data_IF_036563129276
#
_entry.id   IF_036563129276
#
_cell.length_a   1.000
_cell.length_b   1.000
_cell.length_c   1.000
_cell.angle_alpha   90.00
_cell.angle_beta   90.00
_cell.angle_gamma   90.00
#
_symmetry.space_group_name_H-M   'P 1'
#
loop_
_entity.id
_entity.type
_entity.pdbx_description
1 polymer ?
#
# COMPACT_ATOMS: atom_id res chain seq x y z
N UNK A 1 3.47 -4.04 -42.26
CA UNK A 1 3.86 -4.84 -40.71
C UNK A 1 3.10 -5.66 -40.44
N UNK A 2 3.45 -6.98 -40.28
CA UNK A 2 2.89 -8.37 -40.03
C UNK A 2 3.25 -8.01 -38.29
N UNK A 3 1.59 -8.13 -37.66
CA UNK A 3 1.70 -7.96 -36.53
C UNK A 3 2.06 -9.35 -35.82
N UNK A 4 3.16 -10.30 -35.50
CA UNK A 4 3.16 -11.52 -34.70
C UNK A 4 1.81 -12.03 -34.06
N UNK A 5 1.15 -12.88 -34.30
CA UNK A 5 0.09 -13.86 -33.43
C UNK A 5 0.00 -14.31 -32.29
N UNK A 6 1.46 -15.17 -32.19
CA UNK A 6 1.61 -15.59 -30.47
C UNK A 6 1.62 -14.88 -29.68
N UNK A 7 1.72 -13.80 -29.29
CA UNK A 7 1.85 -13.04 -28.44
C UNK A 7 0.43 -12.61 -27.55
N UNK A 8 -0.55 -12.69 -28.62
CA UNK A 8 -1.91 -12.44 -28.26
C UNK A 8 -3.07 -13.89 -27.39
N UNK A 9 -2.26 -14.60 -27.97
CA UNK A 9 -2.80 -16.41 -27.09
C UNK A 9 -2.30 -16.71 -26.05
N UNK A 10 -0.83 -16.61 -25.55
CA UNK A 10 -0.48 -16.21 -24.09
C UNK A 10 -0.94 -15.41 -23.02
N UNK A 11 -1.31 -13.99 -23.71
CA UNK A 11 -2.10 -13.18 -22.72
C UNK A 11 -3.43 -13.57 -22.49
N UNK A 12 -4.15 -14.56 -23.36
CA UNK A 12 -5.34 -14.76 -23.17
C UNK A 12 -5.32 -15.65 -22.46
N UNK A 13 -4.69 -16.84 -22.91
CA UNK A 13 -4.53 -17.85 -21.67
C UNK A 13 -4.27 -17.51 -20.08
N UNK A 14 -3.33 -16.36 -19.67
CA UNK A 14 -3.16 -16.12 -18.34
C UNK A 14 -4.01 -15.05 -18.20
N UNK A 15 -5.28 -14.73 -18.94
CA UNK A 15 -6.40 -13.96 -18.28
C UNK A 15 -7.49 -14.53 -18.20
N UNK A 16 -7.74 -16.15 -18.85
CA UNK A 16 -8.46 -17.60 -18.91
C UNK A 16 -7.50 -17.48 -17.48
N UNK A 17 -7.08 -18.05 -17.44
CA UNK A 17 -5.81 -18.60 -15.99
C UNK A 17 -6.41 -18.06 -14.91
N UNK A 18 -6.54 -16.69 -14.65
CA UNK A 18 -6.65 -15.72 -13.47
C UNK A 18 -8.29 -15.40 -13.62
N UNK A 19 -9.55 -15.67 -14.73
CA UNK A 19 -10.38 -15.29 -14.36
C UNK A 19 -11.27 -17.30 -13.83
N UNK A 20 -10.20 -18.32 -14.21
CA UNK A 20 -10.86 -19.26 -13.84
C UNK A 20 -10.41 -19.77 -11.57
N UNK A 21 -8.84 -18.90 -11.69
CA UNK A 21 -8.75 -18.80 -10.29
C UNK A 21 -9.57 -17.98 -9.29
N UNK A 22 -9.92 -17.00 -9.41
CA UNK A 22 -10.91 -16.37 -9.06
C UNK A 22 -12.23 -16.71 -8.92
N UNK A 23 -12.76 -17.30 -9.83
CA UNK A 23 -13.86 -18.04 -9.57
C UNK A 23 -13.97 -19.08 -8.49
N UNK A 24 -13.22 -19.93 -8.71
CA UNK A 24 -12.76 -20.79 -7.88
C UNK A 24 -12.62 -20.45 -6.53
N UNK A 25 -12.15 -19.26 -6.11
CA UNK A 25 -11.65 -18.46 -5.08
C UNK A 25 -13.28 -17.82 -4.51
N UNK A 26 -13.96 -17.78 -5.40
CA UNK A 26 -15.04 -16.98 -5.39
C UNK A 26 -16.29 -18.32 -5.01
N UNK A 27 -15.85 -19.41 -5.59
CA UNK A 27 -17.06 -19.96 -5.52
C UNK A 27 -16.68 -21.23 -4.03
N UNK A 28 -15.78 -21.27 -3.33
CA UNK A 28 -14.85 -21.52 -1.79
C UNK A 28 -15.67 -20.81 -1.12
N UNK A 29 -15.22 -19.23 -1.32
CA UNK A 29 -16.11 -18.37 -0.15
C UNK A 29 -17.54 -18.56 -0.45
N UNK A 30 -18.22 -18.52 -1.61
CA UNK A 30 -19.64 -19.17 -1.09
C UNK A 30 -20.32 -20.52 -0.82
N UNK A 31 -19.68 -21.30 -0.58
CA UNK A 31 -19.14 -22.76 0.08
C UNK A 31 -19.28 -22.59 1.52
N UNK A 32 -18.32 -21.61 2.20
CA UNK A 32 -18.21 -21.52 3.57
C UNK A 32 -19.09 -20.89 4.06
N UNK A 33 -19.40 -19.59 3.17
CA UNK A 33 -21.13 -18.75 3.63
C UNK A 33 -21.61 -19.76 3.53
N UNK A 34 -22.08 -20.26 2.90
CA UNK A 34 -23.80 -20.98 2.89
C UNK A 34 -23.14 -22.05 4.15
N UNK A 35 -22.18 -23.05 4.22
CA UNK A 35 -21.87 -23.75 5.25
C UNK A 35 -21.94 -23.19 7.23
N UNK A 36 -21.12 -22.01 6.81
CA UNK A 36 -21.46 -20.91 8.26
C UNK A 36 -23.20 -20.72 8.55
N UNK A 37 -24.17 -20.53 7.57
CA UNK A 37 -25.15 -20.14 7.50
C UNK A 37 -26.07 -21.33 8.05
N UNK A 38 -25.53 -22.51 7.73
CA UNK A 38 -26.17 -23.68 7.91
C UNK A 38 -25.76 -23.73 9.80
N UNK A 39 -24.61 -24.11 9.88
CA UNK A 39 -24.31 -23.80 11.21
C UNK A 39 -24.80 -22.70 12.32
N UNK A 40 -25.25 -21.89 11.87
CA UNK A 40 -25.88 -20.66 12.46
C UNK A 40 -27.51 -21.37 12.91
N UNK A 41 -27.68 -21.82 11.79
CA UNK A 41 -30.01 -22.73 11.66
C UNK A 41 -29.69 -23.95 12.55
N UNK A 42 -28.97 -24.38 12.90
CA UNK A 42 -29.00 -25.48 13.91
C UNK A 42 -29.10 -25.47 14.98
N UNK A 43 -29.34 -24.55 15.59
CA UNK A 43 -29.44 -24.38 16.88
C UNK A 43 -30.73 -23.99 17.24
N UNK A 44 -31.58 -24.86 17.05
CA UNK A 44 -32.92 -24.49 17.04
C UNK A 44 -33.66 -26.25 17.75
N UNK A 45 -33.63 -26.30 18.72
CA UNK A 45 -34.91 -27.01 18.89
C UNK A 45 -35.29 -28.42 18.64
N UNK A 46 -34.88 -29.81 19.66
CA UNK A 46 -35.66 -30.92 19.03
C UNK A 46 -35.61 -31.68 20.57
N UNK A 47 -36.62 -31.16 22.13
CA UNK A 47 -37.27 -32.14 22.21
C UNK A 47 -36.27 -33.65 23.19
N UNK A 48 -36.25 -34.06 24.52
CA UNK A 48 -36.68 -34.71 25.16
C UNK A 48 -35.94 -35.34 26.06
N UNK A 49 -35.55 -34.95 26.94
CA UNK A 49 -34.98 -35.87 27.92
C UNK A 49 -34.84 -37.67 28.43
N UNK A 50 -34.34 -38.00 29.76
CA UNK A 50 -34.00 -37.23 31.37
C UNK A 50 -32.75 -37.76 31.79
N UNK A 51 -32.51 -37.26 32.74
CA UNK A 51 -31.33 -37.59 34.29
C UNK A 51 -30.07 -37.31 34.18
N UNK A 52 -30.01 -35.96 34.48
CA UNK A 52 -29.26 -35.44 35.99
C UNK A 52 -29.06 -33.87 36.08
N UNK A 53 -30.07 -33.78 37.45
CA UNK A 53 -30.01 -32.68 37.94
C UNK A 53 -28.81 -31.54 38.85
N UNK A 54 -29.01 -30.42 38.07
CA UNK A 54 -28.29 -29.64 39.06
C UNK A 54 -28.77 -28.20 38.53
N UNK A 55 -29.85 -27.62 39.10
CA UNK A 55 -30.29 -26.30 39.48
C UNK A 55 -31.08 -25.09 37.85
N UNK A 56 -32.15 -24.99 38.49
CA UNK A 56 -32.83 -23.81 37.75
C UNK A 56 -32.27 -22.40 37.59
N UNK A 57 -32.62 -21.67 36.93
CA UNK A 57 -32.23 -20.04 36.21
C UNK A 57 -31.35 -19.27 37.26
N UNK A 58 -30.91 -18.66 36.31
CA UNK A 58 -31.32 -16.92 36.20
C UNK A 58 -29.76 -16.60 35.37
N UNK A 59 -28.93 -17.14 34.27
CA UNK A 59 -28.29 -15.99 33.36
C UNK A 59 -28.76 -15.27 32.12
N UNK A 60 -29.49 -15.64 31.88
CA UNK A 60 -29.91 -15.26 30.12
C UNK A 60 -30.83 -14.00 30.33
N UNK A 61 -31.17 -13.33 31.48
CA UNK A 61 -31.46 -11.93 31.29
C UNK A 61 -30.82 -11.60 31.47
N UNK A 62 -29.56 -11.51 32.42
CA UNK A 62 -28.43 -10.77 32.86
C UNK A 62 -27.48 -11.10 31.73
N UNK A 63 -27.13 -12.01 31.03
CA UNK A 63 -26.33 -12.02 29.35
C UNK A 63 -27.09 -10.83 28.28
N UNK A 64 -28.32 -10.57 28.21
CA UNK A 64 -29.41 -9.99 27.41
C UNK A 64 -28.69 -8.59 27.55
N UNK A 65 -28.98 -8.01 29.25
CA UNK A 65 -29.19 -7.07 29.04
C UNK A 65 -27.49 -6.53 29.22
N UNK A 66 -26.80 -7.02 29.70
CA UNK A 66 -25.21 -6.35 29.53
C UNK A 66 -24.78 -6.67 27.34
N UNK A 67 -25.65 -7.22 26.72
CA UNK A 67 -25.42 -7.01 25.50
C UNK A 67 -26.02 -6.14 24.62
N UNK A 68 -27.25 -5.99 25.39
CA UNK A 68 -27.93 -4.26 25.04
C UNK A 68 -27.31 -2.78 25.25
N UNK A 69 -26.83 -2.53 26.58
CA UNK A 69 -26.19 -2.00 27.42
C UNK A 69 -24.82 -1.61 26.55
N UNK A 70 -23.76 -2.99 26.21
CA UNK A 70 -22.81 -2.84 25.02
C UNK A 70 -22.94 -2.13 23.57
N UNK A 71 -24.07 -2.80 23.64
CA UNK A 71 -24.86 -2.28 21.99
C UNK A 71 -25.32 -0.84 21.96
N UNK A 72 -25.55 -0.85 23.06
CA UNK A 72 -26.01 1.17 23.57
C UNK A 72 -24.96 1.97 24.21
N UNK A 73 -23.72 1.59 24.57
CA UNK A 73 -22.72 2.27 24.65
C UNK A 73 -21.87 2.16 23.12
N UNK A 74 -21.60 1.39 22.52
CA UNK A 74 -21.04 0.76 21.21
C UNK A 74 -21.58 2.31 20.17
N UNK A 75 -23.44 2.56 19.79
CA UNK A 75 -23.68 3.26 19.50
C UNK A 75 -23.39 4.55 20.42
N UNK A 76 -23.40 4.81 21.10
CA UNK A 76 -22.74 6.29 21.68
C UNK A 76 -21.44 6.58 21.06
N UNK A 77 -20.64 5.64 21.56
CA UNK A 77 -19.37 5.83 20.99
C UNK A 77 -19.34 6.21 19.22
N UNK A 78 -19.84 5.33 18.59
CA UNK A 78 -20.35 5.26 16.79
C UNK A 78 -20.46 6.59 16.78
N UNK A 79 -21.73 7.58 17.39
CA UNK A 79 -21.97 8.80 17.31
C UNK A 79 -21.12 9.83 17.90
N UNK A 80 -20.66 9.85 18.91
CA UNK A 80 -19.28 10.28 19.31
C UNK A 80 -18.03 10.59 18.40
N UNK A 81 -17.91 9.34 17.82
CA UNK A 81 -16.59 9.77 16.87
C UNK A 81 -17.18 10.50 15.21
N UNK A 82 -18.09 10.39 15.35
CA UNK A 82 -18.91 10.83 13.90
C UNK A 82 -19.07 12.26 13.91
N UNK A 83 -19.58 12.64 15.38
CA UNK A 83 -19.59 13.97 15.92
C UNK A 83 -17.97 14.32 15.90
N UNK A 84 -16.64 13.60 16.36
CA UNK A 84 -15.39 14.41 16.14
C UNK A 84 -15.25 14.06 14.60
N UNK A 85 -15.35 13.31 13.80
CA UNK A 85 -14.70 13.53 12.36
C UNK A 85 -15.67 14.39 11.74
N UNK A 86 -16.72 15.02 12.05
CA UNK A 86 -17.53 15.80 11.68
C UNK A 86 -16.83 17.23 11.88
N UNK A 87 -16.38 17.58 13.37
CA UNK A 87 -15.10 18.66 14.03
C UNK A 87 -14.25 18.49 13.30
N UNK A 88 -13.30 17.77 13.08
CA UNK A 88 -12.29 17.70 12.63
C UNK A 88 -12.44 18.18 11.16
N UNK A 89 -12.85 17.53 10.27
CA UNK A 89 -13.42 18.33 9.07
C UNK A 89 -14.35 19.73 8.56
N UNK A 90 -14.58 20.52 10.05
CA UNK A 90 -14.96 21.66 10.05
C UNK A 90 -13.68 22.35 10.52
N UNK A 91 -13.13 22.07 11.65
CA UNK A 91 -11.77 22.82 11.87
C UNK A 91 -10.58 22.71 11.17
N UNK A 92 -10.56 21.85 9.94
CA UNK A 92 -9.65 21.66 9.05
C UNK A 92 -9.85 22.04 7.94
N UNK A 93 -8.94 22.59 6.36
CA UNK A 93 -9.03 22.41 5.27
C UNK A 93 -9.01 21.26 4.67
N UNK A 94 -9.60 20.55 3.46
CA UNK A 94 -10.49 19.64 3.22
C UNK A 94 -9.05 18.71 3.00
N UNK A 95 -8.96 17.67 3.68
CA UNK A 95 -8.16 16.35 3.49
C UNK A 95 -7.97 16.73 2.04
N UNK A 96 -6.38 16.69 1.49
CA UNK A 96 -5.99 16.10 0.09
C UNK A 96 -6.30 14.83 0.25
N UNK A 97 -7.12 14.37 -0.88
CA UNK A 97 -7.26 13.34 -0.93
C UNK A 97 -6.17 13.06 -1.80
N UNK A 98 -5.05 12.58 -1.56
CA UNK A 98 -3.62 11.94 -2.52
C UNK A 98 -3.93 11.64 -3.93
N UNK A 99 -3.93 12.86 -4.58
CA UNK A 99 -3.88 13.20 -5.80
C UNK A 99 -2.89 12.45 -6.35
N UNK A 100 -2.75 11.40 -7.15
CA UNK A 100 -1.26 10.88 -8.18
C UNK A 100 -0.38 11.98 -8.55
N UNK A 101 0.65 11.85 -8.14
CA UNK A 101 1.55 12.35 -8.99
C UNK A 101 1.33 13.04 -10.34
N UNK A 102 0.60 12.24 -10.86
CA UNK A 102 0.49 12.50 -12.38
C UNK A 102 -0.68 13.36 -12.14
N UNK A 103 -1.20 13.44 -11.45
CA UNK A 103 -2.91 14.80 -11.02
C UNK A 103 -2.68 16.05 -10.43
N UNK A 104 -1.37 16.00 -10.04
CA UNK A 104 -0.22 17.17 -9.42
C UNK A 104 0.05 17.81 -10.35
N UNK A 105 0.87 16.99 -11.32
CA UNK A 105 2.01 17.52 -12.34
C UNK A 105 0.41 18.06 -13.60
N UNK A 106 -0.27 17.56 -13.67
CA UNK A 106 -1.54 17.84 -14.68
C UNK A 106 -1.94 19.36 -14.10
N UNK A 107 -2.33 19.33 -13.05
CA UNK A 107 -2.60 20.69 -12.42
C UNK A 107 -2.12 21.53 -11.98
N UNK A 108 -0.69 21.34 -11.71
CA UNK A 108 0.65 22.68 -12.05
C UNK A 108 0.72 23.00 -13.38
N UNK A 109 0.53 22.16 -14.70
CA UNK A 109 0.74 22.35 -15.84
C UNK A 109 -0.39 23.23 -16.73
N UNK A 110 -1.91 22.88 -15.96
CA UNK A 110 -2.94 23.98 -16.41
C UNK A 110 -2.40 25.18 -15.82
N UNK A 111 -2.02 25.30 -14.25
CA UNK A 111 -1.78 26.80 -13.68
C UNK A 111 -0.56 27.17 -14.40
N UNK A 112 0.06 26.58 -14.67
CA UNK A 112 1.09 27.20 -15.27
C UNK A 112 1.06 27.71 -17.01
N UNK A 113 0.13 26.81 -17.52
CA UNK A 113 -0.43 27.76 -19.16
C UNK A 113 -1.02 29.11 -18.53
N UNK A 114 -2.51 28.75 -17.41
CA UNK A 114 -3.01 30.14 -17.43
C UNK A 114 -2.10 31.59 -17.15
N UNK A 115 -0.90 30.91 -16.63
CA UNK A 115 -0.01 32.17 -16.30
C UNK A 115 0.65 32.41 -17.46
N UNK A 116 0.74 31.70 -18.26
CA UNK A 116 1.63 31.88 -19.58
C UNK A 116 0.24 33.25 -20.60
N UNK A 117 -0.61 32.18 -20.54
CA UNK A 117 -1.65 33.01 -21.79
C UNK A 117 -1.78 34.44 -20.65
N UNK A 118 -2.09 34.67 -19.70
CA UNK A 118 -2.40 35.63 -18.63
C UNK A 118 -1.03 36.61 -19.04
N UNK A 119 0.07 36.33 -19.02
CA UNK A 119 1.50 37.03 -19.52
C UNK A 119 1.78 37.52 -21.08
N UNK A 120 1.40 36.58 -21.60
CA UNK A 120 0.87 37.47 -23.00
C UNK A 120 -0.05 38.53 -22.81
N UNK A 121 -1.07 38.04 -22.24
CA UNK A 121 -2.30 39.22 -22.94
C UNK A 121 -1.43 40.72 -21.94
N UNK A 122 -1.12 40.55 -20.77
CA UNK A 122 -0.44 41.89 -20.13
C UNK A 122 0.57 42.14 -21.01
N UNK A 123 0.96 41.53 -21.87
CA UNK A 123 2.44 41.67 -22.76
C UNK A 123 2.08 42.73 -23.80
N UNK A 124 0.76 42.21 -24.33
CA UNK A 124 0.04 43.07 -25.99
C UNK A 124 -0.59 44.15 -24.97
N UNK A 125 -1.04 43.92 -23.17
CA UNK A 125 -2.01 45.08 -23.37
C UNK A 125 -1.13 46.31 -22.95
N UNK A 126 -0.17 45.95 -22.14
CA UNK A 126 1.17 47.49 -22.00
C UNK A 126 1.73 47.59 -23.36
N UNK A 127 1.84 46.62 -24.19
CA UNK A 127 2.63 46.91 -25.65
C UNK A 127 1.58 48.01 -26.38
N UNK A 128 -0.26 48.11 -25.94
CA UNK A 128 -0.91 48.75 -26.43
C UNK A 128 -1.15 50.14 -25.85
N UNK A 129 -1.09 49.82 -24.44
CA UNK A 129 -0.84 51.02 -23.69
C UNK A 129 0.01 52.03 -24.13
N UNK A 130 1.36 51.71 -24.70
CA UNK A 130 2.58 52.39 -24.77
C UNK A 130 2.17 53.51 -26.09
N UNK A 131 1.53 53.55 -26.94
CA UNK A 131 1.52 54.73 -27.75
C UNK A 131 0.27 55.49 -27.33
N UNK A 132 -0.44 55.05 -26.79
CA UNK A 132 -1.29 56.60 -25.73
C UNK A 132 -0.74 57.04 -24.46
N UNK A 133 0.35 56.56 -23.84
CA UNK A 133 1.04 56.82 -23.07
C UNK A 133 1.78 57.65 -23.60
N UNK A 134 2.37 56.95 -24.61
CA UNK A 134 3.36 58.45 -25.64
C UNK A 134 2.71 59.24 -26.17
N UNK A 135 1.37 59.29 -26.32
CA UNK A 135 0.64 60.69 -26.76
C UNK A 135 -0.18 61.20 -26.23
N UNK A 136 -0.12 60.79 -24.63
CA UNK A 136 -0.07 62.04 -23.74
C UNK A 136 0.88 62.59 -23.52
N UNK A 137 1.96 61.81 -23.15
CA UNK A 137 3.19 62.55 -22.40
C UNK A 137 3.03 63.97 -24.13
N UNK A 138 3.15 63.14 -25.17
CA UNK A 138 3.51 64.49 -26.62
C UNK A 138 2.58 65.56 -25.73
N UNK A 139 1.14 65.29 -26.04
CA UNK A 139 0.17 66.60 -25.54
C UNK A 139 0.55 67.02 -24.28
N UNK A 140 1.11 66.59 -23.27
CA UNK A 140 1.51 67.32 -21.99
C UNK A 140 3.05 68.23 -22.17
N UNK A 141 3.70 67.67 -23.43
CA UNK A 141 4.85 68.53 -24.12
C UNK A 141 4.98 69.93 -24.60
N UNK A 142 3.27 69.45 -25.28
CA UNK A 142 3.05 70.43 -26.43
C UNK A 142 2.60 71.71 -25.71
N UNK A 143 1.60 71.35 -24.37
CA UNK A 143 1.15 72.17 -23.52
C UNK A 143 2.24 72.85 -22.57
N UNK A 144 3.42 71.90 -22.32
CA UNK A 144 4.57 73.30 -21.82
C UNK A 144 5.26 73.78 -22.13
N UNK A 145 5.28 73.61 -23.70
CA UNK A 145 6.50 74.55 -24.81
C UNK A 145 5.64 76.32 -24.69
N UNK A 146 4.81 76.24 -24.29
CA UNK A 146 4.50 77.40 -24.87
C UNK A 146 4.84 78.68 -23.44
N UNK A 147 5.60 77.74 -22.39
CA UNK A 147 5.93 78.84 -21.41
C UNK A 147 7.10 78.98 -20.98
N UNK A 148 7.72 78.82 -22.21
CA UNK A 148 9.44 78.87 -21.76
C UNK A 148 10.10 80.29 -22.76
N UNK A 149 9.48 81.14 -23.03
CA UNK A 149 10.44 82.25 -23.80
C UNK A 149 10.56 83.28 -22.92
N UNK A 150 10.62 83.16 -21.42
CA UNK A 150 10.69 84.87 -20.59
C UNK A 150 11.86 84.97 -20.06
N UNK A 151 12.94 83.64 -19.38
CA UNK A 151 13.66 84.17 -18.45
C UNK A 151 15.17 83.29 -18.79
N UNK A 152 15.82 84.10 -19.49
CA UNK A 152 17.59 83.74 -19.78
C UNK A 152 18.06 85.17 -19.31
N UNK A 153 18.53 85.61 -18.65
CA UNK A 153 20.15 86.26 -18.18
C UNK A 153 19.61 87.74 -18.00
N UNK A 154 19.58 88.09 -16.34
CA UNK A 154 20.69 88.86 -15.82
C UNK A 154 20.20 89.00 -14.24
N UNK A 155 21.03 89.10 -12.90
CA UNK A 155 22.14 89.26 -12.64
C UNK A 155 22.47 89.69 -12.05
N UNK A 156 23.48 89.17 -11.03
CA UNK A 156 24.60 89.22 -9.62
C UNK A 156 25.48 89.10 -10.05
N UNK A 157 26.96 90.08 -9.57
CA UNK A 157 26.98 91.32 -8.70
C UNK A 157 28.00 92.29 -9.44
N UNK A 158 27.70 93.59 -9.34
CA UNK A 158 28.83 94.43 -9.55
C UNK A 158 28.23 95.38 -9.14
N UNK A 159 28.46 95.92 -7.78
CA UNK A 159 28.84 97.15 -6.94
C UNK A 159 30.02 98.46 -8.12
N UNK A 160 29.48 99.41 -8.99
CA UNK A 160 30.47 100.14 -9.43
C UNK A 160 29.88 101.59 -9.39
N UNK A 161 29.78 102.79 -9.20
CA UNK A 161 29.47 104.41 -9.33
C UNK A 161 29.00 105.05 -10.78
N UNK A 162 28.67 105.71 -11.50
CA UNK A 162 29.01 106.68 -11.55
C UNK A 162 27.55 107.17 -12.96
N UNK A 163 27.09 108.68 -13.33
CA UNK A 163 26.12 109.37 -13.57
C UNK A 163 26.09 109.54 -15.17
N UNK A 164 25.19 109.04 -15.80
CA UNK A 164 25.03 110.09 -16.76
C UNK A 164 23.19 110.75 -17.40
N UNK A 165 23.17 111.96 -17.18
CA UNK A 165 22.05 112.57 -17.48
C UNK A 165 21.12 112.07 -18.89
N UNK A 166 19.81 111.86 -18.73
CA UNK A 166 18.72 112.99 -19.26
C UNK A 166 17.77 112.78 -19.88
N UNK A 167 16.63 112.81 -20.10
CA UNK A 167 15.51 112.75 -19.44
C UNK A 167 13.83 112.67 -20.67
N UNK A 168 13.39 111.16 -20.87
CA UNK A 168 11.78 112.11 -21.41
C UNK A 168 10.67 110.85 -20.62
N UNK A 169 9.46 111.12 -20.57
CA UNK A 169 8.89 112.57 -20.65
C UNK A 169 7.08 112.11 -19.80
N UNK A 170 6.82 112.96 -19.42
CA UNK A 170 5.48 113.00 -19.40
C UNK A 170 4.56 112.82 -20.63
N UNK A 171 3.69 111.34 -20.41
CA UNK A 171 2.45 111.57 -21.11
C UNK A 171 1.23 111.17 -20.53
N UNK A 172 0.25 111.46 -20.15
CA UNK A 172 -0.99 111.08 -19.51
C UNK A 172 -1.86 110.05 -19.69
N UNK A 173 -2.83 109.76 -18.99
CA UNK A 173 -4.09 109.02 -19.20
C UNK A 173 -4.24 107.79 -19.60
N UNK A 174 -4.43 107.06 -18.10
CA UNK A 174 -5.95 106.69 -18.29
C UNK A 174 -6.68 105.79 -19.50
N UNK A 175 -5.92 104.48 -19.22
CA UNK A 175 -6.61 103.40 -19.95
C UNK A 175 -6.48 101.81 -19.25
N UNK A 176 -5.33 101.92 -18.24
CA UNK A 176 -5.36 100.69 -18.07
C UNK A 176 -5.66 100.61 -16.13
N UNK A 177 -6.86 101.21 -15.51
CA UNK A 177 -6.79 100.99 -13.97
C UNK A 177 -7.68 100.11 -13.71
N UNK A 178 -8.48 99.50 -14.60
CA UNK A 178 -9.86 98.30 -14.51
C UNK A 178 -9.52 97.13 -14.70
N UNK A 179 -8.26 96.76 -15.71
CA UNK A 179 -7.43 95.31 -16.03
C UNK A 179 -6.51 95.15 -14.94
N UNK A 180 -6.16 96.18 -13.84
CA UNK A 180 -4.93 95.04 -12.78
C UNK A 180 -5.46 95.27 -12.18
N UNK A 181 -6.99 95.78 -11.69
CA UNK A 181 -7.35 95.04 -10.35
C UNK A 181 -8.46 94.16 -10.29
N UNK A 182 -8.54 93.71 -12.02
CA UNK A 182 -9.52 92.47 -12.13
C UNK A 182 -8.65 91.43 -11.96
N UNK A 183 -7.65 91.56 -12.28
CA UNK A 183 -6.13 90.33 -12.18
C UNK A 183 -6.06 90.23 -10.83
N UNK A 184 -5.41 90.87 -10.11
CA UNK A 184 -5.90 90.73 -8.64
C UNK A 184 -6.78 90.16 -8.40
N UNK A 185 -7.62 90.44 -8.16
CA UNK A 185 -9.04 89.67 -7.82
C UNK A 185 -9.15 88.34 -8.26
N UNK A 186 -8.86 88.12 -9.71
CA UNK A 186 -8.66 86.62 -10.29
C UNK A 186 -7.73 86.06 -9.55
N UNK A 187 -6.81 86.19 -9.61
CA UNK A 187 -5.45 85.04 -8.63
C UNK A 187 -5.74 84.75 -7.10
N UNK A 188 -6.54 86.11 -6.51
CA UNK A 188 -7.10 86.02 -4.92
C UNK A 188 -7.77 84.64 -4.97
N UNK A 189 -9.05 84.74 -5.52
CA UNK A 189 -9.74 83.75 -6.22
C UNK A 189 -9.43 82.41 -6.47
N UNK A 190 -8.33 82.74 -7.03
CA UNK A 190 -7.59 80.63 -7.41
C UNK A 190 -6.80 80.24 -5.87
N UNK A 191 -5.76 81.72 -5.58
CA UNK A 191 -5.68 81.30 -4.26
C UNK A 191 -6.39 80.43 -3.52
N UNK A 192 -7.65 81.10 -3.22
CA UNK A 192 -8.72 80.21 -1.93
C UNK A 192 -8.79 79.09 -2.36
N UNK A 193 -9.26 78.94 -3.54
CA UNK A 193 -9.57 77.71 -4.53
C UNK A 193 -8.73 76.63 -4.33
N UNK A 194 -7.10 77.31 -4.55
CA UNK A 194 -5.86 76.09 -4.13
C UNK A 194 -5.77 75.70 -2.92
N UNK A 195 -6.20 76.70 -1.82
CA UNK A 195 -6.19 76.71 -0.42
C UNK A 195 -7.14 75.66 0.01
N UNK A 196 -8.38 75.70 -0.31
CA UNK A 196 -9.65 74.47 0.17
C UNK A 196 -9.83 73.31 -0.18
N UNK A 197 -8.51 72.77 -2.05
CA UNK A 197 -7.84 71.94 -2.56
C UNK A 197 -7.23 71.44 -1.87
N UNK A 198 -6.67 71.78 -0.91
CA UNK A 198 -5.24 71.57 -0.27
C UNK A 198 -6.20 71.24 1.22
N UNK A 199 -6.92 71.62 1.88
CA UNK A 199 -7.75 71.47 2.87
C UNK A 199 -8.12 70.45 2.86
N UNK A 200 -9.01 70.44 1.91
CA UNK A 200 -10.17 69.04 1.54
C UNK A 200 -8.67 67.58 1.25
N UNK A 201 -7.71 67.70 0.67
CA UNK A 201 -6.75 66.72 0.75
C UNK A 201 -6.25 66.06 1.64
N UNK A 202 -6.04 67.04 2.42
CA UNK A 202 -5.39 67.12 3.88
C UNK A 202 -6.26 66.57 4.64
N UNK A 203 -7.43 66.99 5.09
CA UNK A 203 -8.73 66.26 5.37
C UNK A 203 -9.22 64.83 5.11
N UNK A 204 -8.39 64.62 4.05
CA UNK A 204 -9.36 63.21 3.15
C UNK A 204 -7.78 62.26 3.41
N UNK A 205 -6.49 62.65 3.90
CA UNK A 205 -5.40 62.20 4.07
C UNK A 205 -5.46 61.75 5.88
N UNK A 206 -5.90 62.96 6.27
CA UNK A 206 -6.39 62.30 7.91
C UNK A 206 -7.31 61.41 8.45
N UNK A 207 -8.29 61.28 7.85
CA UNK A 207 -9.50 60.22 7.41
C UNK A 207 -9.06 58.86 7.47
N UNK A 208 -8.14 58.57 6.66
CA UNK A 208 -7.41 57.41 5.38
C UNK A 208 -6.28 57.04 7.03
N UNK A 209 -5.70 57.73 7.22
CA UNK A 209 -4.67 57.61 8.90
C UNK A 209 -5.53 56.90 10.08
N UNK A 210 -6.81 57.54 9.85
CA UNK A 210 -8.04 57.89 11.39
C UNK A 210 -8.19 55.95 11.25
N UNK A 211 -8.47 55.81 9.70
CA UNK A 211 -9.09 54.68 9.38
C UNK A 211 -8.16 53.60 9.93
N UNK A 212 -7.09 53.38 9.15
CA UNK A 212 -5.88 52.61 9.10
C UNK A 212 -5.26 52.55 10.42
N UNK A 213 -5.55 53.50 11.38
CA UNK A 213 -4.71 52.76 12.70
C UNK A 213 -6.35 52.45 13.64
N UNK A 214 -7.30 52.57 13.28
CA UNK A 214 -8.21 51.87 13.78
C UNK A 214 -8.16 50.43 13.06
N UNK A 215 -7.93 49.74 11.81
CA UNK A 215 -8.10 48.98 11.24
C UNK A 215 -6.63 48.01 12.30
N UNK A 216 -5.60 48.39 12.08
CA UNK A 216 -4.54 48.44 13.23
C UNK A 216 -4.85 47.70 14.33
N UNK A 217 -5.46 48.42 15.16
CA UNK A 217 -5.71 48.68 16.14
C UNK A 217 -6.74 47.12 16.35
N UNK A 218 -7.86 46.65 15.74
CA UNK A 218 -8.78 45.94 15.48
C UNK A 218 -7.88 44.33 15.39
N UNK A 219 -6.90 44.40 14.40
CA UNK A 219 -6.17 43.43 14.00
C UNK A 219 -5.22 42.94 15.56
N UNK A 220 -4.41 44.07 16.18
CA UNK A 220 -3.65 43.83 16.87
C UNK A 220 -4.33 43.08 18.08
N UNK A 221 -6.26 43.63 18.22
CA UNK A 221 -6.75 42.64 19.32
C UNK A 221 -7.22 41.35 19.17
N UNK A 222 -7.16 40.87 17.35
CA UNK A 222 -8.05 39.80 17.23
C UNK A 222 -6.40 38.60 17.48
N UNK A 223 -5.26 39.44 17.57
CA UNK A 223 -3.85 38.73 17.38
C UNK A 223 -3.81 38.28 19.09
N UNK A 224 -4.12 39.28 20.19
CA UNK A 224 -4.17 39.11 21.12
C UNK A 224 -4.96 37.90 21.64
N UNK A 225 -6.65 37.83 20.96
CA UNK A 225 -7.51 37.83 21.10
C UNK A 225 -7.12 35.91 21.19
N UNK A 226 -6.51 35.48 19.60
CA UNK A 226 -5.62 34.35 19.32
C UNK A 226 -4.64 33.66 20.23
N UNK A 227 -3.65 34.65 20.98
CA UNK A 227 -2.78 34.11 21.38
C UNK A 227 -3.45 33.71 22.70
N UNK A 228 -4.71 34.29 23.40
CA UNK A 228 -5.22 33.87 24.42
C UNK A 228 -5.32 31.92 24.13
N UNK A 229 -6.45 32.26 23.42
CA UNK A 229 -7.09 31.11 23.08
C UNK A 229 -6.17 29.80 22.53
N UNK A 230 -5.20 30.24 21.77
CA UNK A 230 -3.97 29.39 21.38
C UNK A 230 -3.40 28.73 23.16
N UNK A 231 -2.80 29.55 23.77
CA UNK A 231 -2.66 29.28 25.37
C UNK A 231 -3.10 28.48 26.67
N UNK A 232 -4.32 29.13 26.00
CA UNK A 232 -5.74 28.04 26.21
C UNK A 232 -5.37 26.53 26.03
N UNK A 233 -5.79 26.13 24.56
CA UNK A 233 -5.32 24.47 24.14
C UNK A 233 -4.10 24.47 24.80
N UNK A 234 -3.34 25.11 24.17
CA UNK A 234 -1.82 24.76 25.87
C UNK A 234 -1.78 23.96 26.47
N UNK A 235 -2.50 24.75 27.24
CA UNK A 235 -2.61 24.42 28.97
C UNK A 235 -3.58 23.02 28.82
N UNK A 236 -4.73 22.80 28.10
CA UNK A 236 -5.65 21.53 27.81
C UNK A 236 -4.81 20.82 27.40
N UNK A 237 -3.77 21.14 26.54
CA UNK A 237 -2.82 19.47 26.12
C UNK A 237 -2.26 19.15 27.24
N UNK A 238 -1.23 19.96 27.55
CA UNK A 238 -0.07 19.94 28.88
C UNK A 238 -1.13 18.48 30.11
N UNK A 239 -2.70 19.03 30.14
CA UNK A 239 -2.99 18.99 31.32
C UNK A 239 -3.84 17.13 31.05
N UNK A 240 -3.92 16.94 29.71
CA UNK A 240 -4.27 15.96 28.98
C UNK A 240 -2.94 14.79 28.69
N UNK A 241 -2.10 15.61 28.24
CA UNK A 241 -0.53 14.64 28.36
C UNK A 241 -0.09 13.80 29.53
N UNK A 242 -0.56 14.44 30.94
CA UNK A 242 0.17 13.80 32.02
C UNK A 242 -1.23 12.83 32.70
N UNK A 243 -1.81 12.85 32.00
CA UNK A 243 -2.72 11.30 31.62
C UNK A 243 -2.59 10.57 30.38
N UNK A 244 -1.53 10.40 29.88
CA UNK A 244 -0.90 9.70 28.59
C UNK A 244 0.20 9.40 29.09
N UNK A 245 0.20 7.76 28.99
CA UNK A 245 1.52 6.54 28.76
C UNK A 245 1.83 6.63 27.24
N UNK A 246 2.84 6.81 26.86
CA UNK A 246 3.19 6.36 25.44
C UNK A 246 2.30 7.13 24.32
N UNK A 247 1.49 7.79 24.84
CA UNK A 247 1.04 8.80 23.36
C UNK A 247 -0.70 7.76 23.89
N UNK A 248 -1.27 6.58 24.47
CA UNK A 248 -2.24 5.99 25.49
C UNK A 248 -2.79 6.58 26.38
N UNK A 249 -4.33 6.70 26.68
CA UNK A 249 -4.50 7.44 27.58
C UNK A 249 -4.28 5.60 28.42
N UNK A 250 -4.08 6.03 29.96
CA UNK A 250 -4.01 5.30 30.69
C UNK A 250 -4.58 3.50 30.76
N UNK A 251 -6.27 3.88 30.53
CA UNK A 251 -6.95 2.52 30.27
C UNK A 251 -6.43 2.04 28.68
N UNK A 252 -6.02 2.54 27.81
CA UNK A 252 -5.84 1.83 26.43
C UNK A 252 -4.49 1.49 26.65
N UNK A 253 -3.26 2.15 27.45
CA UNK A 253 -2.12 1.46 27.93
C UNK A 253 -2.41 0.13 28.69
N UNK A 254 -2.72 0.20 29.71
CA UNK A 254 -2.94 -1.00 30.44
C UNK A 254 -4.15 -2.31 29.34
N UNK A 255 -4.93 -1.97 29.15
CA UNK A 255 -5.44 -2.79 27.92
C UNK A 255 -4.55 -3.59 26.79
N UNK A 256 -3.67 -2.95 26.23
CA UNK A 256 -2.75 -2.85 25.63
C UNK A 256 -1.42 -4.11 26.36
N UNK A 257 -1.38 -3.84 27.77
CA UNK A 257 -0.18 -4.29 28.17
C UNK A 257 -0.73 -5.49 28.69
N UNK A 258 -1.96 -5.99 28.79
CA UNK A 258 -2.49 -7.02 29.35
C UNK A 258 -2.86 -7.86 28.10
N UNK A 259 -3.27 -7.10 26.76
CA UNK A 259 -3.67 -8.13 25.74
C UNK A 259 -1.78 -8.70 25.40
N UNK A 260 -1.17 -7.85 25.66
CA UNK A 260 0.40 -8.70 25.29
C UNK A 260 1.09 -9.20 25.78
N UNK A 261 0.52 -9.42 27.30
CA UNK A 261 1.18 -10.41 27.85
C UNK A 261 0.26 -11.61 27.79
N UNK A 262 -1.12 -11.82 27.31
CA UNK A 262 -1.96 -12.72 27.35
C UNK A 262 -1.81 -13.49 25.86
N UNK A 263 -2.53 -12.76 24.94
CA UNK A 263 -3.11 -13.02 23.74
C UNK A 263 -2.23 -13.38 22.67
N UNK A 264 -1.41 -11.83 22.45
CA UNK A 264 0.32 -12.10 22.01
C UNK A 264 1.09 -13.02 22.06
N UNK A 265 1.49 -13.07 23.60
CA UNK A 265 2.25 -14.16 23.93
C UNK A 265 2.06 -15.63 23.34
N UNK A 266 0.89 -15.96 23.59
CA UNK A 266 0.24 -17.51 23.30
C UNK A 266 0.22 -17.78 21.91
N UNK A 267 -0.51 -16.81 21.32
CA UNK A 267 -0.21 -17.23 19.79
C UNK A 267 1.85 -17.57 19.13
N UNK A 268 2.55 -16.26 20.05
CA UNK A 268 4.45 -16.26 19.57
C UNK A 268 4.45 -17.64 20.13
N UNK A 269 4.24 -18.72 21.14
CA UNK A 269 4.44 -19.32 21.93
C UNK A 269 4.08 -20.71 21.08
N UNK A 270 2.92 -20.52 20.22
CA UNK A 270 2.08 -21.28 19.27
C UNK A 270 2.90 -21.92 17.90
N UNK A 271 3.52 -20.24 17.41
CA UNK A 271 4.22 -20.43 15.88
C UNK A 271 5.45 -20.58 16.57
N UNK A 272 5.56 -20.78 17.60
CA UNK A 272 7.57 -20.82 17.89
C UNK A 272 7.25 -22.39 18.16
N UNK A 273 6.45 -23.13 18.70
CA UNK A 273 6.11 -24.79 19.27
C UNK A 273 6.18 -25.95 17.65
N UNK A 274 5.12 -24.91 16.73
CA UNK A 274 4.86 -25.27 15.23
C UNK A 274 5.82 -25.10 14.74
N UNK A 275 6.93 -23.60 14.68
CA UNK A 275 7.99 -23.85 14.38
C UNK A 275 9.26 -24.94 14.29
N UNK A 276 8.99 -25.32 15.38
CA UNK A 276 10.04 -26.63 16.07
C UNK A 276 9.97 -28.05 15.54
N UNK A 277 8.22 -28.05 15.63
CA UNK A 277 8.03 -29.47 15.06
C UNK A 277 7.99 -29.62 13.40
N UNK A 278 7.77 -28.21 12.35
CA UNK A 278 8.12 -28.69 11.09
C UNK A 278 9.82 -28.76 10.95
N UNK A 279 10.73 -28.19 11.96
CA UNK A 279 11.90 -28.56 11.31
C UNK A 279 12.35 -29.90 12.07
N UNK A 280 11.68 -30.30 13.30
CA UNK A 280 11.76 -31.77 13.66
C UNK A 280 11.65 -32.76 12.47
N UNK A 281 10.62 -32.98 11.99
CA UNK A 281 10.16 -33.60 10.75
C UNK A 281 10.67 -33.26 9.57
N UNK A 282 11.06 -31.81 9.49
CA UNK A 282 11.83 -31.97 8.15
C UNK A 282 13.28 -32.86 8.38
N UNK A 283 14.15 -32.15 9.82
CA UNK A 283 14.84 -33.70 9.97
C UNK A 283 14.92 -34.89 9.77
N UNK A 284 13.83 -35.97 10.34
CA UNK A 284 13.15 -36.89 10.07
C UNK A 284 13.31 -37.46 9.09
N UNK A 285 12.60 -36.41 8.07
CA UNK A 285 12.05 -36.79 6.22
C UNK A 285 13.10 -36.90 5.51
N UNK A 286 14.98 -36.20 5.97
CA UNK A 286 15.86 -35.63 4.96
C UNK A 286 16.76 -36.76 5.99
N UNK A 287 16.29 -37.82 7.03
CA UNK A 287 17.28 -38.89 7.60
C UNK A 287 16.65 -39.96 6.68
N UNK A 288 15.43 -40.10 6.92
CA UNK A 288 14.44 -41.25 6.34
C UNK A 288 15.07 -41.19 4.57
N UNK A 289 15.17 -40.15 3.69
CA UNK A 289 15.94 -39.87 2.27
C UNK A 289 16.53 -40.35 1.78
N UNK A 290 17.86 -39.96 3.19
CA UNK A 290 19.08 -40.77 2.91
C UNK A 290 19.17 -42.38 3.24
N UNK A 291 18.61 -42.57 4.44
CA UNK A 291 18.08 -44.49 4.77
C UNK A 291 17.96 -45.20 3.36
N UNK A 292 17.06 -44.11 2.74
CA UNK A 292 16.36 -45.15 1.34
C UNK A 292 17.20 -44.82 0.39
N UNK A 293 18.17 -43.73 0.03
CA UNK A 293 18.85 -43.34 -1.16
C UNK A 293 20.09 -44.88 -0.96
N UNK A 294 20.79 -45.02 0.69
CA UNK A 294 21.64 -46.23 1.14
C UNK A 294 20.96 -47.65 0.79
N UNK A 295 20.04 -47.92 1.20
CA UNK A 295 18.79 -49.09 0.83
C UNK A 295 18.63 -49.07 -0.48
N UNK A 296 18.26 -48.08 -1.35
CA UNK A 296 18.52 -48.26 -2.72
C UNK A 296 19.68 -48.87 -3.48
N UNK A 297 20.69 -48.13 -3.08
CA UNK A 297 21.82 -48.33 -3.40
C UNK A 297 22.70 -49.81 -3.09
N UNK A 298 22.49 -50.78 -1.88
CA UNK A 298 22.71 -51.99 -1.27
C UNK A 298 21.87 -52.62 -2.79
N UNK A 299 20.41 -52.61 -2.99
CA UNK A 299 19.45 -53.57 -3.71
C UNK A 299 20.20 -53.25 -5.21
N UNK A 300 21.09 -52.58 -5.39
CA UNK A 300 21.54 -52.20 -7.00
C UNK A 300 22.13 -52.77 -6.70
N UNK A 301 23.37 -53.37 -5.42
CA UNK A 301 24.56 -53.76 -5.62
C UNK A 301 24.50 -55.15 -5.66
N UNK A 302 23.16 -55.70 -5.19
CA UNK A 302 23.00 -57.25 -4.92
C UNK A 302 22.66 -57.31 -5.60
N UNK A 303 21.59 -56.64 -6.83
CA UNK A 303 21.00 -57.61 -8.20
C UNK A 303 22.03 -57.58 -8.86
N UNK A 304 22.99 -56.59 -9.15
CA UNK A 304 24.16 -56.78 -10.07
C UNK A 304 25.35 -58.23 -9.89
N UNK A 305 25.09 -58.22 -8.66
CA UNK A 305 26.21 -59.42 -7.79
C UNK A 305 25.61 -60.49 -8.39
N UNK A 306 23.97 -61.21 -8.08
CA UNK A 306 23.35 -61.98 -8.31
C UNK A 306 23.61 -62.05 -9.34
N UNK A 307 23.33 -61.43 -10.69
CA UNK A 307 22.60 -61.05 -11.84
C UNK A 307 24.75 -62.07 -12.43
N UNK A 308 25.70 -60.92 -12.19
CA UNK A 308 26.97 -61.72 -12.35
C UNK A 308 27.17 -63.53 -11.33
N UNK A 309 26.68 -63.81 -10.77
CA UNK A 309 26.97 -64.84 -10.12
C UNK A 309 25.66 -65.81 -11.07
N UNK A 310 24.53 -65.44 -11.82
CA UNK A 310 23.71 -66.57 -12.79
C UNK A 310 24.51 -66.85 -13.58
N UNK A 311 25.20 -65.30 -14.54
CA UNK A 311 25.83 -65.80 -15.93
C UNK A 311 27.37 -66.93 -15.49
N UNK A 312 28.23 -66.45 -14.49
CA UNK A 312 29.06 -67.52 -13.98
C UNK A 312 28.67 -68.65 -14.02
N UNK A 313 27.61 -69.50 -13.18
CA UNK A 313 26.96 -70.77 -13.27
C UNK A 313 26.39 -70.73 -14.56
N UNK A 314 26.12 -70.25 -15.72
CA UNK A 314 25.21 -70.63 -16.65
C UNK A 314 26.44 -70.71 -17.90
N UNK A 315 27.54 -70.06 -17.64
CA UNK A 315 29.01 -70.14 -18.12
C UNK A 315 29.65 -71.45 -18.04
N UNK A 316 29.65 -71.88 -16.92
CA UNK A 316 30.42 -73.05 -15.89
C UNK A 316 28.96 -74.25 -16.67
N UNK A 317 28.19 -74.09 -16.42
CA UNK A 317 26.99 -75.45 -17.11
C UNK A 317 26.84 -75.52 -18.47
N UNK A 318 27.42 -74.15 -19.40
CA UNK A 318 27.51 -74.38 -20.86
C UNK A 318 28.92 -75.36 -20.84
N UNK A 319 29.92 -74.95 -20.69
CA UNK A 319 31.15 -75.86 -20.51
C UNK A 319 31.10 -77.29 -19.90
N UNK A 320 30.66 -77.40 -19.20
CA UNK A 320 29.78 -78.35 -18.41
C UNK A 320 29.30 -79.88 -19.30
N UNK A 321 28.11 -78.95 -19.95
CA UNK A 321 27.65 -79.89 -21.26
C UNK A 321 28.61 -80.46 -22.63
N UNK A 322 29.19 -79.17 -22.80
CA UNK A 322 30.27 -78.99 -24.01
C UNK A 322 30.92 -80.38 -23.92
N UNK A 323 32.03 -80.16 -22.73
CA UNK A 323 32.81 -81.31 -22.29
C UNK A 323 32.24 -82.90 -22.23
N UNK A 324 30.84 -83.07 -21.89
CA UNK A 324 30.51 -84.10 -21.77
C UNK A 324 29.56 -84.59 -23.20
N UNK A 325 29.46 -83.69 -23.89
CA UNK A 325 29.38 -84.33 -25.27
C UNK A 325 30.20 -84.16 -26.18
N UNK A 326 31.21 -83.58 -26.30
CA UNK A 326 32.33 -84.25 -27.09
C UNK A 326 32.90 -85.69 -26.62
N UNK A 327 32.42 -86.14 -25.36
CA UNK A 327 33.36 -87.25 -24.71
C UNK A 327 32.73 -88.58 -24.88
N UNK A 328 31.69 -88.86 -25.82
CA UNK A 328 31.21 -89.40 -26.10
C UNK A 328 32.07 -90.26 -27.45
N UNK A 329 32.51 -91.78 -26.96
CA UNK A 329 33.25 -92.39 -28.31
C UNK A 329 31.94 -93.14 -28.93
N UNK A 330 31.96 -92.90 -30.39
CA UNK A 330 31.64 -93.88 -31.33
C UNK A 330 31.42 -95.23 -30.71
N UNK A 331 29.42 -95.51 -30.89
CA UNK A 331 29.03 -97.41 -30.94
C UNK A 331 29.79 -97.81 -31.95
N UNK A 332 30.77 -98.50 -31.54
CA UNK A 332 31.39 -99.97 -32.24
C UNK A 332 30.44 -100.83 -31.68
N UNK A 333 29.87 -101.19 -32.75
CA UNK A 333 29.33 -102.89 -33.10
C UNK A 333 29.03 -103.71 -31.52
N UNK A 334 27.60 -103.88 -31.83
CA UNK A 334 27.08 -105.12 -31.32
C UNK A 334 27.07 -106.47 -32.09
N UNK A 335 28.59 -107.26 -32.07
CA UNK A 335 28.38 -108.23 -32.62
C UNK A 335 29.40 -109.38 -31.47
N UNK A 336 29.57 -109.54 -30.68
CA UNK A 336 30.16 -110.69 -29.89
C UNK A 336 28.98 -110.65 -28.21
N UNK A 337 28.13 -111.63 -28.50
CA UNK A 337 27.41 -112.56 -26.88
C UNK A 337 26.85 -113.42 -27.71
N UNK A 338 26.65 -114.45 -28.32
CA UNK A 338 25.92 -115.37 -28.84
C UNK A 338 26.85 -116.71 -29.49
N UNK A 339 27.05 -117.15 -27.80
CA UNK A 339 27.42 -118.91 -27.43
C UNK A 339 27.34 -119.11 -26.03
N UNK A 340 26.23 -119.28 -25.33
CA UNK A 340 25.95 -120.70 -24.64
C UNK A 340 24.97 -120.41 -24.24
N UNK A 341 24.05 -121.47 -23.92
CA UNK A 341 22.46 -121.94 -23.45
C UNK A 341 22.57 -123.00 -22.50
N UNK A 342 21.93 -123.51 -21.43
CA UNK A 342 22.03 -123.19 -20.35
C UNK A 342 22.14 -124.79 -19.46
N UNK A 343 22.06 -125.00 -18.44
CA UNK A 343 20.40 -124.97 -17.78
C UNK A 343 19.94 -124.77 -16.39
N UNK A 344 18.53 -124.77 -16.10
CA UNK A 344 17.52 -124.49 -15.17
C UNK A 344 17.55 -125.51 -14.27
N UNK A 345 16.54 -125.75 -13.38
CA UNK A 345 15.02 -124.52 -13.07
C UNK A 345 14.97 -124.64 -11.61
N UNK A 346 14.04 -123.20 -10.97
CA UNK A 346 13.46 -123.60 -9.69
C UNK A 346 12.24 -122.30 -9.72
N UNK A 347 11.55 -122.40 -10.07
CA UNK A 347 10.13 -121.52 -10.39
C UNK A 347 9.55 -121.59 -8.65
N UNK A 348 8.28 -120.99 -8.42
CA UNK A 348 7.78 -119.66 -8.69
C UNK A 348 6.97 -118.74 -8.26
N UNK A 349 7.09 -117.49 -9.17
CA UNK A 349 5.45 -116.75 -8.52
C UNK A 349 4.92 -116.33 -7.62
N UNK A 350 5.07 -115.11 -7.00
CA UNK A 350 3.26 -114.40 -7.38
C UNK A 350 3.27 -113.00 -7.10
N UNK A 351 3.10 -111.64 -7.66
CA UNK A 351 1.66 -110.91 -8.04
C UNK A 351 2.22 -110.15 -7.05
N UNK A 352 2.13 -108.79 -7.95
CA UNK A 352 1.00 -108.07 -7.72
C UNK A 352 1.14 -106.70 -6.89
N UNK A 353 0.88 -105.21 -6.85
CA UNK A 353 0.17 -104.30 -6.66
C UNK A 353 0.95 -103.38 -5.50
N UNK A 354 0.95 -102.34 -5.70
CA UNK A 354 0.36 -101.13 -5.30
C UNK A 354 0.64 -100.18 -4.11
N UNK A 355 0.94 -98.91 -3.91
CA UNK A 355 0.79 -98.17 -2.59
C UNK A 355 1.56 -97.96 -1.84
N UNK A 356 1.87 -96.54 -0.98
CA UNK A 356 2.72 -96.63 -0.26
C UNK A 356 3.60 -95.01 -0.41
N UNK A 357 3.06 -94.20 -0.02
CA UNK A 357 2.51 -93.32 0.89
C UNK A 357 3.58 -92.81 1.44
N UNK A 358 3.88 -91.36 0.85
CA UNK A 358 3.75 -89.76 2.10
C UNK A 358 4.45 -90.19 3.58
N UNK A 359 5.57 -88.86 2.96
CA UNK A 359 5.92 -87.80 4.38
C UNK A 359 6.41 -86.76 3.47
N UNK A 360 5.91 -85.64 3.49
CA UNK A 360 4.86 -85.37 4.36
C UNK A 360 5.61 -83.78 5.95
N UNK A 361 6.49 -83.14 5.06
CA UNK A 361 6.92 -82.27 6.27
C UNK A 361 6.62 -80.76 5.14
N UNK A 362 5.57 -80.16 4.82
CA UNK A 362 5.48 -78.60 4.51
C UNK A 362 5.71 -77.81 5.41
N UNK A 363 6.86 -76.81 5.02
CA UNK A 363 6.72 -75.58 5.51
C UNK A 363 6.62 -74.39 4.84
N UNK A 364 5.70 -74.29 3.94
CA UNK A 364 4.97 -72.80 3.76
C UNK A 364 5.22 -71.73 4.91
N UNK A 365 6.13 -70.37 4.09
CA UNK A 365 6.10 -69.54 4.58
C UNK A 365 5.88 -68.48 3.40
N UNK A 366 4.44 -68.12 3.63
CA UNK A 366 3.70 -66.91 3.21
C UNK A 366 4.40 -65.64 3.62
N UNK A 367 4.78 -64.98 2.09
CA UNK A 367 5.31 -63.14 2.14
C UNK A 367 3.82 -62.92 2.57
N UNK A 368 3.35 -62.84 3.92
CA UNK A 368 2.22 -61.82 3.95
C UNK A 368 2.58 -60.49 4.25
N UNK A 369 2.46 -59.56 3.10
CA UNK A 369 2.36 -58.58 3.67
C UNK A 369 2.46 -58.03 5.21
N UNK A 370 2.99 -56.73 5.88
CA UNK A 370 2.88 -55.98 6.85
C UNK A 370 2.74 -54.77 6.63
N UNK A 371 1.98 -54.15 5.90
CA UNK A 371 1.63 -52.43 6.18
C UNK A 371 1.16 -53.07 7.97
N UNK A 372 1.87 -52.20 8.63
CA UNK A 372 1.07 -51.63 10.13
C UNK A 372 1.02 -50.50 10.31
N UNK A 373 0.02 -49.74 10.18
CA UNK A 373 0.46 -48.53 10.58
C UNK A 373 0.53 -48.41 12.33
N UNK A 374 1.78 -47.55 12.82
CA UNK A 374 1.37 -47.50 14.39
C UNK A 374 0.83 -46.11 14.72
N UNK A 375 -0.45 -46.08 14.81
CA UNK A 375 -0.52 -44.50 15.37
C UNK A 375 -0.56 -44.84 16.82
N UNK A 376 0.46 -43.59 17.38
CA UNK A 376 0.33 -43.89 19.04
C UNK A 376 0.60 -42.41 19.23
N UNK A 377 -0.38 -41.44 19.57
CA UNK A 377 -0.93 -41.08 21.11
C UNK A 377 0.35 -41.50 21.74
N UNK A 378 0.21 -39.69 22.25
CA UNK A 378 1.20 -39.67 23.49
C UNK A 378 0.71 -38.17 23.82
N UNK A 379 0.14 -38.51 25.24
CA UNK A 379 -0.31 -37.35 25.92
C UNK A 379 0.46 -36.31 26.40
#
# INVERSE_FOLDING_TARGET
>A
MAKSPGKSTLEDSLGQYQRSLRERANRSIHQLKCALREVDVTVEEDALDPSTSINVENEDTGVAWHELQHSHAVSQLKALLRQQTNKENETSPPRRRKLSPSDELSGMKNRVQVVVLENERLQQELKSQRPEETLREQTFLDASGNMQNSWIMTREDSRVDEAVKRPFSHGDAETGKTASTGDANKWKLELERLKLTYEAKTDLLESQLMLLRKDLAEYQKTCEDLKERLKHKESLLAASASSRVGGLCLKCAQHEAVLSQTHSNVHIQTIERLTKERDDLMSVLVSVRSSLAEAQKRETSAYEQVKHAVQMTEEANFEKTKTTFCGVPEPRSLQQILRQKPPGPGGPLSSRREGGRMSGARKRRCLRSSVALACHRGC
#
